data_IF_746330331829
#
_entry.id   IF_746330331829
#
_cell.length_a   1.000
_cell.length_b   1.000
_cell.length_c   1.000
_cell.angle_alpha   90.00
_cell.angle_beta   90.00
_cell.angle_gamma   90.00
#
_symmetry.space_group_name_H-M   'P 1'
#
loop_
_entity.id
_entity.type
_entity.pdbx_description
1 polymer ?
#
# COMPACT_ATOMS: atom_id res chain seq x y z
N UNK A 1 -15.44 -22.49 11.81
CA UNK A 1 -14.60 -21.90 10.93
C UNK A 1 -14.25 -21.97 9.53
N UNK A 2 -15.01 -21.04 8.39
CA UNK A 2 -15.00 -20.83 7.32
C UNK A 2 -13.40 -20.75 7.72
N UNK A 3 -12.50 -21.67 6.54
CA UNK A 3 -11.45 -21.01 6.20
C UNK A 3 -11.50 -19.69 5.06
N UNK A 4 -11.59 -18.39 5.65
CA UNK A 4 -11.56 -16.98 5.34
C UNK A 4 -10.72 -17.45 3.71
N UNK A 5 -10.65 -16.72 2.61
CA UNK A 5 -10.44 -17.34 1.45
C UNK A 5 -9.73 -15.64 1.26
N UNK A 6 -8.18 -16.07 1.64
CA UNK A 6 -6.94 -14.97 1.26
C UNK A 6 -7.36 -14.30 -0.18
N UNK A 7 -6.90 -13.00 -0.15
CA UNK A 7 -6.93 -12.33 -1.54
C UNK A 7 -5.59 -12.82 -2.29
N UNK A 8 -5.79 -13.46 -3.59
CA UNK A 8 -4.85 -14.28 -4.20
C UNK A 8 -3.25 -13.86 -4.48
N UNK A 9 -3.26 -12.42 -4.57
CA UNK A 9 -2.27 -11.90 -4.98
C UNK A 9 -1.48 -11.10 -3.28
N UNK A 10 -1.92 -10.44 -2.92
CA UNK A 10 -1.72 -9.82 -1.54
C UNK A 10 -1.39 -10.85 -0.42
N UNK A 11 -2.30 -11.97 -0.43
CA UNK A 11 -2.78 -12.58 0.90
C UNK A 11 -2.81 -12.41 2.10
N UNK A 12 -3.78 -11.17 1.92
CA UNK A 12 -4.57 -10.17 2.59
C UNK A 12 -5.80 -11.03 3.42
N UNK A 13 -6.42 -11.02 4.55
CA UNK A 13 -7.50 -11.62 4.90
C UNK A 13 -8.73 -10.28 4.35
N UNK A 14 -8.67 -9.31 4.89
CA UNK A 14 -9.82 -8.33 4.13
C UNK A 14 -8.57 -7.00 4.05
N UNK A 15 -8.62 -5.93 3.25
CA UNK A 15 -8.09 -4.99 2.96
C UNK A 15 -8.88 -3.28 3.50
N UNK A 16 -8.53 -2.41 3.70
CA UNK A 16 -9.44 -1.60 3.84
C UNK A 16 -8.03 0.35 3.53
N UNK A 17 -8.60 1.05 3.43
CA UNK A 17 -8.06 2.28 3.24
C UNK A 17 -8.71 3.67 2.98
N UNK A 18 -8.28 4.44 3.74
CA UNK A 18 -8.62 5.99 3.90
C UNK A 18 -7.83 6.61 3.19
N UNK A 19 -8.53 7.16 1.92
CA UNK A 19 -7.47 8.12 1.06
C UNK A 19 -7.43 9.40 1.94
N UNK A 20 -6.29 10.13 0.77
CA UNK A 20 -6.35 11.49 1.67
C UNK A 20 -6.66 13.00 -0.20
N UNK A 21 -8.08 12.41 -0.40
CA UNK A 21 -8.46 12.93 -1.15
C UNK A 21 -9.30 14.03 -0.86
N UNK A 22 -9.36 14.52 0.55
CA UNK A 22 -10.72 15.04 1.09
C UNK A 22 -9.52 16.49 1.54
N UNK A 23 -9.44 17.13 0.87
CA UNK A 23 -9.23 18.48 1.46
C UNK A 23 -9.33 19.05 3.09
N UNK A 24 -7.93 19.46 3.46
CA UNK A 24 -7.71 19.99 4.70
C UNK A 24 -8.54 18.58 6.10
N UNK A 25 -8.74 17.44 6.11
CA UNK A 25 -9.37 16.23 6.44
C UNK A 25 -8.04 15.98 7.74
N UNK A 26 -8.97 16.64 9.35
CA UNK A 26 -7.74 16.16 9.98
C UNK A 26 -7.11 14.38 9.74
N UNK A 27 -5.98 14.23 10.44
CA UNK A 27 -5.35 13.01 10.09
C UNK A 27 -6.67 12.57 11.13
N UNK A 28 -6.64 13.11 12.86
CA UNK A 28 -7.61 12.48 13.47
C UNK A 28 -8.62 11.51 12.93
N UNK A 29 -9.24 12.24 11.80
CA UNK A 29 -10.45 11.23 11.18
C UNK A 29 -10.35 10.12 11.02
N UNK A 30 -9.03 10.51 9.68
CA UNK A 30 -8.98 9.47 9.47
C UNK A 30 -8.18 8.26 10.21
N UNK A 31 -7.42 8.44 11.07
CA UNK A 31 -6.98 7.87 12.26
C UNK A 31 -8.40 6.76 12.63
N UNK A 32 -9.36 7.40 13.33
CA UNK A 32 -10.47 7.15 13.49
C UNK A 32 -11.02 5.96 12.98
N UNK A 33 -11.21 6.27 11.68
CA UNK A 33 -11.76 5.32 10.49
C UNK A 33 -11.05 4.12 10.39
N UNK A 34 -9.88 4.02 10.52
CA UNK A 34 -8.81 2.83 9.86
C UNK A 34 -8.72 2.08 11.72
N UNK A 35 -9.00 2.81 12.63
CA UNK A 35 -8.40 2.10 13.95
C UNK A 35 -9.64 1.39 14.17
N UNK A 36 -11.16 1.88 14.18
CA UNK A 36 -12.35 1.04 14.44
C UNK A 36 -12.39 -0.05 13.52
N UNK A 37 -11.99 0.21 11.90
CA UNK A 37 -12.01 -1.23 11.08
C UNK A 37 -10.53 -2.05 11.52
N UNK A 38 -9.35 -1.48 11.91
CA UNK A 38 -9.08 -2.63 12.03
C UNK A 38 -9.52 -3.59 13.71
N UNK A 39 -9.83 -3.34 14.41
CA UNK A 39 -10.11 -3.45 15.75
C UNK A 39 -10.94 -4.51 15.86
N UNK A 40 -12.19 -4.10 15.01
CA UNK A 40 -13.43 -4.83 14.69
C UNK A 40 -12.64 -6.22 13.76
N UNK A 41 -11.80 -6.17 12.78
CA UNK A 41 -10.63 -7.16 12.43
C UNK A 41 -10.32 -7.67 13.17
N UNK A 42 -9.45 -7.50 14.64
CA UNK A 42 -8.66 -7.66 15.26
C UNK A 42 -9.69 -8.38 16.15
N UNK A 43 -10.89 -8.51 16.77
CA UNK A 43 -11.59 -9.33 17.49
C UNK A 43 -12.33 -10.47 16.72
N UNK A 44 -12.16 -10.34 15.31
CA UNK A 44 -13.00 -11.15 14.52
C UNK A 44 -11.32 -12.24 14.36
N UNK A 45 -10.41 -11.59 14.35
CA UNK A 45 -8.57 -12.63 14.49
C UNK A 45 -8.22 -13.37 14.98
N UNK A 46 -8.79 -12.76 16.27
CA UNK A 46 -8.64 -13.25 18.11
C UNK A 46 -7.22 -12.59 17.99
N UNK A 47 -6.49 -11.40 17.18
CA UNK A 47 -5.14 -10.71 17.76
C UNK A 47 -5.73 -9.47 18.11
N UNK A 48 -4.43 -8.63 18.52
CA UNK A 48 -4.77 -7.08 18.80
C UNK A 48 -4.06 -6.57 17.29
N UNK A 49 -4.71 -5.68 17.07
CA UNK A 49 -3.84 -4.95 15.43
C UNK A 49 -2.31 -4.32 16.23
N UNK A 50 -1.56 -4.43 15.16
CA UNK A 50 -0.26 -3.41 15.16
C UNK A 50 -0.17 -2.31 14.35
N UNK A 51 0.55 -1.24 15.31
CA UNK A 51 0.71 0.06 14.30
C UNK A 51 2.18 -0.11 13.51
N UNK A 52 2.11 -0.11 12.12
CA UNK A 52 3.05 -0.11 11.34
C UNK A 52 3.67 2.02 10.65
N UNK A 53 4.16 2.68 10.62
CA UNK A 53 4.95 3.60 10.46
C UNK A 53 6.18 4.10 9.78
N UNK A 54 6.23 5.09 9.37
CA UNK A 54 7.95 5.39 8.79
C UNK A 54 8.65 5.65 10.06
N UNK A 55 8.45 6.43 11.20
CA UNK A 55 9.29 6.56 12.41
C UNK A 55 9.31 5.87 13.57
N UNK A 56 10.17 5.67 14.40
CA UNK A 56 10.34 4.53 15.00
C UNK A 56 9.61 5.47 17.19
N UNK A 57 9.65 6.74 16.79
CA UNK A 57 8.81 7.60 17.46
C UNK A 57 7.31 7.53 17.47
N UNK A 58 6.40 6.63 17.77
CA UNK A 58 5.19 6.73 17.40
C UNK A 58 4.29 7.39 18.47
N UNK A 59 5.15 7.39 19.40
CA UNK A 59 4.88 8.01 20.97
C UNK A 59 4.68 9.86 20.55
N UNK A 60 5.39 10.15 20.02
CA UNK A 60 5.23 11.88 18.95
C UNK A 60 4.14 12.30 18.11
N UNK A 61 3.57 11.29 17.74
CA UNK A 61 1.98 11.45 16.38
C UNK A 61 1.31 11.76 17.67
N UNK A 62 0.70 11.72 19.10
CA UNK A 62 -0.39 12.34 19.72
C UNK A 62 -1.55 12.00 18.93
N UNK A 63 -1.62 10.76 18.49
CA UNK A 63 -2.93 10.50 17.77
C UNK A 63 -3.67 9.18 19.55
N UNK A 64 -4.70 9.53 19.91
CA UNK A 64 -5.42 8.11 21.17
C UNK A 64 -5.43 7.30 20.26
N UNK A 65 -6.15 7.21 19.41
CA UNK A 65 -6.26 5.57 18.97
C UNK A 65 -5.31 5.10 17.95
N UNK A 66 -4.09 5.91 17.92
CA UNK A 66 -2.87 4.90 17.43
C UNK A 66 -2.33 4.64 18.84
N UNK A 67 -2.32 5.54 20.04
CA UNK A 67 -1.37 4.95 21.06
C UNK A 67 -2.42 3.78 21.77
N UNK A 68 -3.99 4.15 21.50
CA UNK A 68 -4.50 2.22 22.51
C UNK A 68 -3.50 1.35 21.08
N UNK A 69 -3.63 1.62 19.94
CA UNK A 69 -3.04 0.14 19.41
C UNK A 69 -1.83 -0.26 19.50
N UNK A 70 -1.05 0.91 19.65
CA UNK A 70 0.75 0.45 19.89
C UNK A 70 0.75 -0.04 21.53
N UNK A 71 -0.34 0.30 22.28
CA UNK A 71 -0.45 -0.39 24.19
C UNK A 71 -0.49 -1.75 23.84
N UNK A 72 -1.93 -1.83 22.71
CA UNK A 72 -2.21 -3.28 23.38
C UNK A 72 -1.70 -4.55 21.64
N UNK A 73 -1.16 -4.29 20.81
CA UNK A 73 -0.39 -4.91 19.54
C UNK A 73 1.26 -4.67 19.06
N UNK A 74 1.45 -3.47 19.69
CA UNK A 74 2.49 -2.81 19.44
C UNK A 74 2.90 -1.57 18.51
N UNK A 75 4.02 -1.64 18.05
CA UNK A 75 4.29 -0.65 16.57
C UNK A 75 5.84 -1.16 16.59
N UNK A 76 5.76 -1.29 14.79
CA UNK A 76 6.89 -1.74 14.21
C UNK A 76 7.44 -0.42 13.10
N UNK A 77 8.13 -0.64 12.69
CA UNK A 77 8.88 0.11 11.71
C UNK A 77 9.62 -0.97 10.79
N UNK A 78 9.92 -0.69 9.20
CA UNK A 78 10.96 -1.34 9.13
C UNK A 78 12.02 -1.19 9.00
N UNK A 79 12.43 -0.36 9.96
CA UNK A 79 14.03 -0.70 10.63
C UNK A 79 13.88 -1.49 11.97
N UNK A 80 12.90 -1.63 12.39
CA UNK A 80 12.99 -2.49 13.72
C UNK A 80 13.94 -3.58 13.76
N UNK A 81 14.61 -3.93 14.17
CA UNK A 81 15.57 -5.38 14.43
C UNK A 81 14.75 -6.37 15.51
N UNK A 82 14.11 -6.41 15.98
CA UNK A 82 12.75 -7.38 16.22
C UNK A 82 11.73 -7.24 15.66
N UNK A 83 11.46 -8.28 14.98
CA UNK A 83 10.18 -8.11 13.75
C UNK A 83 8.76 -8.80 15.06
N UNK A 84 8.22 -7.78 15.03
CA UNK A 84 6.36 -9.09 15.91
C UNK A 84 6.12 -9.91 14.67
N UNK A 85 5.37 -10.91 15.38
CA UNK A 85 4.44 -11.39 14.77
C UNK A 85 3.69 -10.99 14.08
N UNK A 86 3.15 -11.52 13.31
CA UNK A 86 1.91 -11.34 11.59
C UNK A 86 1.07 -11.35 12.65
N UNK A 87 0.17 -10.37 12.05
CA UNK A 87 -1.03 -9.98 12.90
C UNK A 87 -2.21 -9.02 12.15
N UNK A 88 -3.38 -8.67 12.13
CA UNK A 88 -3.69 -7.36 11.55
C UNK A 88 -2.87 -6.06 11.59
N UNK A 89 -2.78 -5.31 10.97
CA UNK A 89 -2.12 -4.66 11.19
C UNK A 89 -2.92 -2.88 10.16
N UNK A 90 -2.32 -1.39 11.12
CA UNK A 90 -2.42 -0.45 10.84
C UNK A 90 -1.43 -0.23 10.12
N UNK A 91 -1.46 0.07 8.68
CA UNK A 91 -0.01 1.16 8.27
C UNK A 91 -0.48 2.64 8.48
N UNK A 92 0.22 3.54 9.03
CA UNK A 92 -0.20 5.16 9.35
C UNK A 92 0.64 6.04 8.58
N UNK A 93 0.14 6.42 7.03
CA UNK A 93 0.65 7.33 6.23
C UNK A 93 2.39 6.28 5.64
N UNK A 94 2.05 5.38 5.19
CA UNK A 94 2.82 4.28 4.78
C UNK A 94 3.80 5.22 3.77
N UNK A 95 5.38 5.14 3.63
CA UNK A 95 5.85 5.39 2.15
C UNK A 95 6.12 3.53 1.66
N UNK A 96 6.93 3.27 0.67
CA UNK A 96 7.35 2.10 0.17
C UNK A 96 7.32 0.97 0.72
N UNK A 97 7.94 1.48 1.87
CA UNK A 97 8.99 0.58 2.45
C UNK A 97 8.35 -0.25 3.90
N UNK A 98 7.64 1.04 4.52
CA UNK A 98 6.28 0.85 5.74
C UNK A 98 5.42 0.16 5.13
N UNK A 99 4.92 0.33 3.47
CA UNK A 99 3.50 -0.39 3.04
C UNK A 99 3.54 -1.68 2.55
N UNK A 100 4.99 -2.21 2.50
CA UNK A 100 5.87 -3.69 1.92
C UNK A 100 5.95 -4.17 3.14
N UNK A 101 6.46 -4.00 4.37
CA UNK A 101 6.78 -3.80 5.62
C UNK A 101 5.44 -4.46 5.89
N UNK A 102 4.34 -3.04 6.48
CA UNK A 102 3.11 -3.69 6.40
C UNK A 102 2.02 -5.01 6.02
N UNK A 103 2.50 -4.97 4.79
CA UNK A 103 1.79 -6.06 3.55
C UNK A 103 2.48 -7.29 4.39
N UNK A 104 4.00 -7.36 4.48
CA UNK A 104 4.50 -8.72 4.90
C UNK A 104 4.16 -9.02 6.47
N UNK A 105 4.17 -8.03 7.31
CA UNK A 105 3.22 -8.43 8.91
C UNK A 105 1.66 -9.06 8.85
N UNK A 106 0.70 -8.17 7.78
CA UNK A 106 -0.51 -8.75 7.51
C UNK A 106 -0.77 -10.27 6.69
N UNK A 107 0.15 -10.60 6.42
CA UNK A 107 0.40 -11.67 5.65
C UNK A 107 -0.97 -12.77 6.44
N UNK A 108 -2.02 -13.25 5.20
CA UNK A 108 -2.99 -14.08 6.42
C UNK A 108 -4.03 -13.39 7.22
N UNK A 109 -3.86 -12.19 7.54
CA UNK A 109 -4.43 -11.29 8.00
C UNK A 109 -4.86 -9.81 7.94
N UNK A 110 -5.95 -9.10 8.03
CA UNK A 110 -6.40 -7.95 7.38
C UNK A 110 -5.07 -6.66 7.74
N UNK A 111 -5.17 -5.78 6.83
CA UNK A 111 -4.87 -4.81 6.67
C UNK A 111 -5.69 -3.29 6.39
N UNK A 112 -5.01 -2.04 7.46
CA UNK A 112 -5.72 -1.24 7.33
C UNK A 112 -5.08 -0.19 6.95
N UNK A 113 -4.78 0.70 5.46
CA UNK A 113 -4.11 1.97 5.34
C UNK A 113 -4.66 3.72 5.52
N UNK A 114 -3.82 4.02 6.48
CA UNK A 114 -4.35 5.52 6.31
C UNK A 114 -3.53 6.25 5.07
N UNK A 115 -3.79 6.80 4.25
CA UNK A 115 -2.99 7.63 2.89
C UNK A 115 -2.62 8.66 3.58
N UNK A 116 -1.36 8.89 2.96
CA UNK A 116 -0.90 10.67 2.99
C UNK A 116 -0.37 11.10 1.46
N UNK A 117 0.41 11.72 1.59
CA UNK A 117 1.11 12.28 0.25
C UNK A 117 1.58 10.89 -0.80
N UNK A 118 1.81 10.07 -0.62
CA UNK A 118 1.73 9.18 -1.80
C UNK A 118 0.40 8.22 -2.18
N UNK A 119 0.30 8.66 -3.34
CA UNK A 119 -1.55 8.14 -3.77
C UNK A 119 -0.97 6.24 -3.63
N UNK A 120 -2.44 5.94 -3.11
CA UNK A 120 -2.61 4.88 -2.84
C UNK A 120 -3.74 3.50 -3.60
N UNK A 121 -4.23 4.61 -4.30
CA UNK A 121 -5.26 3.86 -4.63
C UNK A 121 -5.50 2.49 -5.45
N UNK A 122 -4.38 2.62 -6.38
CA UNK A 122 -3.62 1.61 -7.54
C UNK A 122 -3.62 0.26 -6.17
N UNK A 123 -2.81 0.58 -5.33
CA UNK A 123 -2.84 -0.56 -4.05
C UNK A 123 -3.91 -1.11 -3.88
N UNK A 124 -5.12 0.22 -3.14
CA UNK A 124 -6.18 -0.30 -2.59
C UNK A 124 -7.49 -0.98 -3.60
N UNK A 125 -7.06 -0.63 -5.01
CA UNK A 125 -7.85 -1.75 -5.67
C UNK A 125 -7.23 -2.73 -6.12
N UNK A 126 -5.93 -3.11 -6.58
CA UNK A 126 -5.32 -3.93 -6.43
C UNK A 126 -5.22 -5.00 -5.08
N UNK A 127 -5.61 -4.52 -4.10
CA UNK A 127 -5.97 -5.27 -2.66
C UNK A 127 -7.23 -6.03 -2.53
N UNK A 128 -8.27 -5.15 -3.30
CA UNK A 128 -9.71 -5.34 -2.80
C UNK A 128 -10.12 -4.56 -1.83
N UNK A 129 -9.45 -3.16 -1.81
CA UNK A 129 -9.59 -3.08 -0.21
C UNK A 129 -11.13 -1.89 -0.16
N UNK A 130 -11.64 -2.02 0.96
CA UNK A 130 -12.59 -1.24 1.13
C UNK A 130 -12.11 0.40 1.48
N UNK A 131 -12.69 1.39 0.57
CA UNK A 131 -12.26 2.34 0.86
C UNK A 131 -13.85 3.31 2.40
N UNK A 132 -12.61 3.52 3.44
CA UNK A 132 -13.29 3.72 4.66
C UNK A 132 -14.12 5.11 4.34
N UNK A 133 -14.35 5.89 3.42
CA UNK A 133 -14.88 7.10 3.39
C UNK A 133 -16.56 6.34 2.91
N UNK A 134 -16.22 5.61 1.82
CA UNK A 134 -17.06 5.31 0.99
C UNK A 134 -18.40 3.99 1.49
N UNK A 135 -17.43 3.00 2.34
CA UNK A 135 -17.87 1.55 2.52
C UNK A 135 -18.07 1.25 1.22
N UNK A 136 -17.39 1.16 0.18
CA UNK A 136 -17.20 0.25 -0.81
C UNK A 136 -15.80 -0.02 -1.65
N UNK A 137 -15.92 -1.48 -2.14
CA UNK A 137 -14.33 -1.76 -2.93
C UNK A 137 -13.26 -0.76 -4.01
N UNK A 138 -12.54 -0.47 -3.25
CA UNK A 138 -11.80 0.34 -4.44
C UNK A 138 -11.89 -0.12 -5.93
N UNK A 139 -12.06 0.09 -7.01
CA UNK A 139 -11.88 -0.58 -8.24
C UNK A 139 -10.21 0.64 -8.82
N UNK A 140 -10.26 0.08 -9.26
CA UNK A 140 -9.12 0.96 -10.36
C UNK A 140 -9.39 2.17 -11.67
N UNK A 141 -9.24 3.11 -11.66
CA UNK A 141 -9.35 4.25 -12.71
C UNK A 141 -8.52 3.70 -13.73
N UNK A 142 -7.29 2.85 -13.87
CA UNK A 142 -6.70 2.48 -14.61
C UNK A 142 -7.58 1.70 -15.84
N UNK A 143 -7.52 1.98 -17.27
CA UNK A 143 -7.79 0.92 -18.35
C UNK A 143 -6.87 -0.23 -18.14
N UNK A 144 -7.69 -1.75 -18.23
CA UNK A 144 -7.26 -3.30 -18.42
C UNK A 144 -6.03 -3.20 -18.86
N UNK A 145 -6.03 -2.67 -20.38
CA UNK A 145 -4.68 -3.00 -20.68
C UNK A 145 -3.47 -2.57 -20.27
N UNK A 146 -3.60 -0.99 -19.96
CA UNK A 146 -2.61 -0.47 -19.59
C UNK A 146 -2.08 -0.66 -17.68
N UNK A 147 -3.31 -1.42 -17.09
CA UNK A 147 -2.54 -2.32 -15.91
C UNK A 147 -2.01 -4.06 -16.24
N UNK A 148 -2.37 -4.56 -17.31
CA UNK A 148 -1.49 -5.33 -17.76
C UNK A 148 0.09 -4.92 -18.17
N UNK A 149 -0.20 -3.84 -19.01
CA UNK A 149 1.04 -3.39 -19.23
C UNK A 149 1.84 -3.09 -18.20
N UNK A 150 1.79 -2.34 -17.22
CA UNK A 150 2.44 -2.06 -16.15
C UNK A 150 2.54 -3.81 -15.22
N UNK A 151 1.94 -4.18 -14.75
CA UNK A 151 1.99 -5.75 -14.05
C UNK A 151 3.40 -6.20 -15.15
N UNK A 152 3.33 -6.56 -16.72
CA UNK A 152 4.34 -6.85 -17.46
C UNK A 152 5.88 -5.87 -17.26
N UNK A 153 5.58 -4.87 -16.99
CA UNK A 153 6.82 -4.03 -16.81
C UNK A 153 7.17 -4.33 -15.17
N UNK A 154 6.69 -4.52 -14.46
CA UNK A 154 6.98 -5.12 -13.23
C UNK A 154 7.30 -6.37 -13.42
N UNK A 155 7.11 -7.53 -14.21
CA UNK A 155 7.70 -8.74 -13.96
C UNK A 155 9.13 -8.26 -14.82
N UNK A 156 8.83 -7.66 -15.99
CA UNK A 156 10.55 -7.67 -16.37
C UNK A 156 11.48 -7.43 -15.64
N UNK A 157 11.31 -5.92 -15.28
CA UNK A 157 12.44 -4.88 -14.42
C UNK A 157 12.09 -4.73 -13.01
N UNK A 158 11.31 -5.15 -12.80
CA UNK A 158 10.63 -4.31 -11.00
C UNK A 158 11.35 -5.13 -10.35
N UNK A 159 12.03 -6.23 -10.36
CA UNK A 159 13.47 -6.45 -8.97
C UNK A 159 14.64 -5.92 -9.18
N UNK A 160 15.17 -5.75 -10.06
CA UNK A 160 15.54 -4.87 -10.33
C UNK A 160 16.04 -3.28 -10.47
N UNK A 161 14.79 -2.73 -10.36
CA UNK A 161 14.12 -1.55 -10.84
C UNK A 161 14.83 -0.87 -11.78
N UNK A 162 14.80 -1.64 -12.78
CA UNK A 162 15.42 -1.42 -14.38
C UNK A 162 16.33 -0.66 -14.34
N UNK A 163 17.46 -1.43 -14.02
CA UNK A 163 18.89 -0.82 -14.10
C UNK A 163 19.29 -1.19 -15.41
N UNK A 164 18.86 -2.38 -16.31
CA UNK A 164 19.17 -2.97 -17.26
C UNK A 164 18.69 -2.24 -18.57
N UNK A 165 19.73 -1.72 -19.52
CA UNK A 165 18.84 -1.62 -20.94
C UNK A 165 18.03 -1.94 -21.61
N UNK A 166 18.06 -3.60 -21.40
CA UNK A 166 17.02 -4.39 -22.11
C UNK A 166 15.34 -3.71 -21.13
N UNK A 167 15.84 -3.91 -20.12
CA UNK A 167 14.23 -3.74 -19.08
C UNK A 167 14.09 -2.36 -19.39
N UNK A 168 14.79 -1.42 -19.53
CA UNK A 168 13.95 -0.21 -19.89
C UNK A 168 13.65 0.31 -21.05
N UNK A 169 14.52 -0.32 -22.06
CA UNK A 169 14.06 -0.14 -23.67
C UNK A 169 12.15 -1.46 -23.59
N UNK A 170 11.95 -2.35 -22.70
CA UNK A 170 10.67 -3.19 -22.69
C UNK A 170 9.97 -2.20 -21.99
N UNK A 171 10.47 -1.18 -20.86
CA UNK A 171 9.18 -0.39 -20.23
C UNK A 171 8.46 0.23 -21.22
N UNK A 172 9.67 1.02 -22.00
CA UNK A 172 9.25 2.23 -22.77
C UNK A 172 8.45 1.79 -23.71
N UNK A 173 8.44 0.28 -24.71
CA UNK A 173 7.82 -0.21 -25.61
C UNK A 173 6.07 -0.43 -24.88
N UNK A 174 6.37 -0.72 -24.20
CA UNK A 174 5.08 -1.48 -22.74
C UNK A 174 4.43 0.23 -22.89
N UNK A 175 4.80 1.20 -22.22
CA UNK A 175 4.12 1.94 -21.76
C UNK A 175 4.30 3.47 -22.30
N UNK A 176 4.89 3.75 -23.64
CA UNK A 176 5.38 4.54 -24.13
C UNK A 176 3.95 5.03 -24.75
N UNK A 177 2.99 4.28 -25.50
CA UNK A 177 1.62 4.29 -26.08
C UNK A 177 1.01 5.05 -25.16
N UNK A 178 0.85 4.37 -24.08
CA UNK A 178 -0.36 4.87 -23.07
C UNK A 178 0.64 6.41 -22.63
N UNK A 179 1.14 6.65 -22.18
CA UNK A 179 1.46 8.24 -22.08
C UNK A 179 1.33 9.33 -23.12
N UNK A 180 1.98 9.05 -24.39
CA UNK A 180 1.35 9.75 -25.48
C UNK A 180 0.22 9.93 -25.65
N UNK A 181 -0.50 8.83 -25.46
CA UNK A 181 -2.34 9.03 -25.35
C UNK A 181 -2.52 9.57 -24.29
N UNK A 182 -1.81 9.82 -23.33
CA UNK A 182 -2.94 10.77 -22.11
C UNK A 182 -3.35 9.70 -21.27
N UNK A 183 -3.37 8.40 -20.94
CA UNK A 183 -4.36 7.39 -20.83
C UNK A 183 -3.36 6.92 -18.67
N UNK A 184 -1.75 7.69 -19.31
CA UNK A 184 -1.16 6.96 -17.88
C UNK A 184 -0.21 8.31 -17.90
N UNK A 185 -0.05 8.70 -16.94
CA UNK A 185 0.79 9.96 -16.59
C UNK A 185 2.63 8.73 -16.22
N UNK A 186 3.61 9.36 -15.95
CA UNK A 186 4.57 8.79 -15.63
C UNK A 186 5.00 8.61 -13.81
N UNK A 187 4.17 9.41 -13.37
CA UNK A 187 3.40 9.27 -11.81
C UNK A 187 2.83 8.35 -11.42
N UNK A 188 1.38 8.31 -12.13
CA UNK A 188 0.83 7.49 -11.93
C UNK A 188 1.48 5.52 -12.48
N UNK A 189 2.48 5.83 -13.11
CA UNK A 189 3.07 4.60 -13.27
C UNK A 189 4.15 4.21 -12.18
N UNK A 190 4.79 5.06 -11.55
CA UNK A 190 5.43 5.32 -10.37
C UNK A 190 4.73 4.74 -9.34
N UNK A 191 3.45 5.37 -8.60
CA UNK A 191 2.51 4.93 -7.84
C UNK A 191 2.32 3.46 -8.17
N UNK A 192 1.95 3.08 -9.12
CA UNK A 192 1.09 1.61 -9.46
C UNK A 192 2.46 0.95 -9.22
N UNK A 193 3.84 1.09 -9.75
CA UNK A 193 4.71 -0.47 -9.37
C UNK A 193 4.58 -0.34 -7.83
N UNK A 194 4.84 0.38 -7.47
CA UNK A 194 5.27 1.04 -5.79
C UNK A 194 4.16 0.02 -4.99
N UNK A 195 2.66 -0.49 -5.65
CA UNK A 195 2.17 -1.77 -5.42
C UNK A 195 2.38 -2.76 -5.09
N UNK A 196 3.46 -3.02 -5.66
CA UNK A 196 4.11 -4.69 -6.25
C UNK A 196 5.39 -4.62 -4.97
N UNK A 197 5.51 -5.66 -4.07
CA UNK A 197 6.62 -6.42 -3.18
C UNK A 197 7.71 -6.54 -3.95
N UNK A 198 7.83 -6.65 -5.25
CA UNK A 198 8.54 -6.82 -5.90
C UNK A 198 9.21 -5.68 -6.49
N UNK A 199 9.10 -4.00 -5.97
CA UNK A 199 9.62 -2.87 -6.83
C UNK A 199 10.03 -2.04 -5.27
N UNK A 200 11.40 -1.10 -5.36
CA UNK A 200 12.11 -0.67 -4.84
C UNK A 200 10.88 0.96 -4.92
N UNK A 201 11.41 1.83 -3.53
CA UNK A 201 11.51 3.49 -4.21
C UNK A 201 11.98 3.82 -5.26
N UNK A 202 13.42 3.16 -5.03
CA UNK A 202 14.34 3.37 -5.77
C UNK A 202 13.93 3.43 -7.43
N UNK A 203 13.44 2.06 -7.37
CA UNK A 203 13.29 1.36 -8.77
C UNK A 203 11.70 2.23 -9.29
N UNK A 204 10.78 2.26 -8.74
CA UNK A 204 9.86 3.60 -8.66
C UNK A 204 10.24 4.92 -9.95
N UNK A 205 11.17 5.50 -8.76
CA UNK A 205 12.19 6.99 -8.72
C UNK A 205 13.16 6.86 -10.12
N UNK A 206 13.55 5.89 -10.38
CA UNK A 206 13.83 5.60 -11.73
C UNK A 206 13.18 5.06 -12.92
N UNK A 207 12.12 4.62 -12.64
CA UNK A 207 10.87 4.39 -14.06
C UNK A 207 9.96 5.83 -14.47
N UNK A 208 10.14 6.48 -13.08
CA UNK A 208 9.57 7.86 -13.21
C UNK A 208 10.54 8.70 -14.13
N UNK A 209 11.78 8.70 -13.31
CA UNK A 209 12.65 9.53 -14.49
C UNK A 209 12.81 9.15 -15.86
N UNK A 210 12.89 8.01 -16.45
CA UNK A 210 12.67 7.60 -17.74
C UNK A 210 11.70 7.92 -18.36
N UNK A 211 10.96 7.28 -17.83
CA UNK A 211 8.99 8.09 -18.62
C UNK A 211 8.77 9.22 -18.63
N UNK A 212 9.64 9.93 -17.71
CA UNK A 212 9.75 11.54 -18.04
C UNK A 212 10.33 12.27 -19.15
N UNK A 213 11.12 11.98 -19.71
CA UNK A 213 11.92 11.89 -20.75
C UNK A 213 11.67 11.78 -22.34
#
# INVERSE_FOLDING_TARGET
MTSAELHPSTHLRAAAWVPDDVEDRPYEDAIALAANWIWERGQEEDLAPLLVSNAQNAASFGYADLDEIIRAGGHATPQSRNRPDRGPVLAFVPDERSLHFAMGLARGHSLAVVEGSTPLAEWAAGAAAINLLTGEVTTSEMDDDVRKDLDSVIFYGGRNGWTGADDKAQARRFLSGHISGGRLTPDQAAAYVLSSQSVSDRGAKRLLEMLSR
#
